data_IF_609627935759
#
_entry.id   IF_609627935759
#
_cell.length_a   1.000
_cell.length_b   1.000
_cell.length_c   1.000
_cell.angle_alpha   90.00
_cell.angle_beta   90.00
_cell.angle_gamma   90.00
#
_symmetry.space_group_name_H-M   'P 1'
#
loop_
_entity.id
_entity.type
_entity.pdbx_description
1 polymer ?
#
# COMPACT_ATOMS: atom_id res chain seq x y z
N UNK A 1 -9.54 25.62 14.23
CA UNK A 1 -9.82 24.21 13.33
C UNK A 1 -8.46 24.31 11.97
N UNK A 2 -7.46 23.47 12.33
CA UNK A 2 -6.60 22.82 10.87
C UNK A 2 -7.52 23.26 9.49
N UNK A 3 -7.27 23.85 8.40
CA UNK A 3 -7.91 23.59 7.07
C UNK A 3 -8.08 21.98 6.67
N UNK A 4 -9.11 21.77 6.04
CA UNK A 4 -9.22 20.37 5.84
C UNK A 4 -8.05 19.84 4.51
N UNK A 5 -7.26 18.72 5.10
CA UNK A 5 -6.66 18.33 4.17
C UNK A 5 -6.76 17.98 2.66
N UNK A 6 -6.17 18.31 1.71
CA UNK A 6 -5.92 17.86 0.11
C UNK A 6 -5.50 16.60 -0.05
N UNK A 7 -6.18 15.73 -0.42
CA UNK A 7 -5.75 14.57 -0.64
C UNK A 7 -5.52 13.49 -2.35
N UNK A 8 -5.17 13.53 -2.93
CA UNK A 8 -5.03 13.17 -4.43
C UNK A 8 -4.78 11.09 -4.04
N UNK A 9 -5.79 10.60 -4.39
CA UNK A 9 -5.42 9.28 -4.77
C UNK A 9 -5.80 9.07 -6.03
N UNK A 10 -4.53 8.20 -6.31
CA UNK A 10 -4.17 7.50 -7.53
C UNK A 10 -5.05 6.23 -7.66
N UNK A 11 -5.99 5.39 -8.44
CA UNK A 11 -6.36 4.10 -8.73
C UNK A 11 -7.41 4.29 -7.87
N UNK A 12 -8.19 5.52 -7.79
CA UNK A 12 -9.33 5.36 -6.95
C UNK A 12 -10.73 4.54 -7.26
N UNK A 13 -10.87 4.11 -8.37
CA UNK A 13 -11.72 3.30 -8.73
C UNK A 13 -11.56 1.69 -8.60
N UNK A 14 -10.11 1.14 -8.01
CA UNK A 14 -10.37 -0.42 -7.39
C UNK A 14 -10.65 -0.08 -6.55
N UNK A 15 -10.68 -1.32 -5.58
CA UNK A 15 -11.38 -2.02 -4.54
C UNK A 15 -10.82 -0.92 -3.22
N UNK A 16 -9.75 -1.20 -3.20
CA UNK A 16 -8.78 0.38 -1.56
C UNK A 16 -9.16 1.27 -1.67
N UNK A 17 -8.96 2.11 -3.45
CA UNK A 17 -9.45 3.48 -3.53
C UNK A 17 -10.67 3.42 -3.27
N UNK A 18 -12.03 3.09 -4.24
CA UNK A 18 -13.08 3.36 -3.50
C UNK A 18 -12.98 3.08 -1.69
N UNK A 19 -12.62 2.32 -0.96
CA UNK A 19 -13.03 2.25 0.45
C UNK A 19 -12.50 3.30 1.14
N UNK A 20 -11.54 3.28 0.85
CA UNK A 20 -10.83 4.68 1.29
C UNK A 20 -11.34 6.55 1.03
N UNK A 21 -11.90 6.40 -0.36
CA UNK A 21 -12.42 7.55 -0.62
C UNK A 21 -13.81 7.76 0.29
N UNK A 22 -14.51 6.73 0.54
CA UNK A 22 -15.43 6.89 1.29
C UNK A 22 -15.68 7.34 2.56
N UNK A 23 -14.02 6.87 3.27
CA UNK A 23 -13.65 7.62 4.59
C UNK A 23 -13.19 8.35 4.95
N UNK A 24 -12.29 8.58 3.98
CA UNK A 24 -11.64 10.34 3.48
C UNK A 24 -12.65 11.09 3.44
N UNK A 25 -13.79 11.24 3.12
CA UNK A 25 -14.83 11.93 2.23
C UNK A 25 -15.72 13.03 3.26
N UNK A 26 -15.16 12.44 4.35
CA UNK A 26 -16.00 12.94 5.96
C UNK A 26 -14.87 14.18 6.46
N UNK A 27 -13.74 14.10 6.28
CA UNK A 27 -12.49 14.55 6.88
C UNK A 27 -11.65 15.29 5.84
N UNK A 28 -11.28 15.03 4.26
CA UNK A 28 -10.58 15.73 3.85
C UNK A 28 -11.02 16.34 2.25
N UNK A 29 -10.57 17.02 1.92
CA UNK A 29 -10.86 16.98 0.11
C UNK A 29 -10.45 16.26 -0.64
N UNK A 30 -10.82 15.66 -1.08
CA UNK A 30 -10.44 14.46 -2.06
C UNK A 30 -10.57 14.46 -3.29
N UNK A 31 -9.38 14.34 -4.11
CA UNK A 31 -8.92 14.63 -5.70
C UNK A 31 -8.86 13.35 -5.80
N UNK A 32 -8.94 12.70 -7.39
CA UNK A 32 -8.63 11.61 -8.10
C UNK A 32 -7.74 12.09 -9.01
N UNK A 33 -6.79 11.20 -9.53
CA UNK A 33 -6.20 10.94 -10.46
C UNK A 33 -6.75 9.51 -11.05
N UNK A 34 -7.47 9.39 -12.59
CA UNK A 34 -7.81 8.36 -12.69
C UNK A 34 -8.08 8.26 -14.40
N UNK A 35 -8.15 7.47 -14.91
CA UNK A 35 -8.18 7.07 -16.32
C UNK A 35 -9.83 7.38 -16.57
N UNK A 36 -10.65 7.31 -15.80
CA UNK A 36 -12.12 7.32 -16.01
C UNK A 36 -12.15 8.36 -15.02
N UNK A 37 -13.39 8.83 -14.94
CA UNK A 37 -14.36 9.98 -13.91
C UNK A 37 -14.80 9.27 -13.27
N UNK A 38 -14.51 10.00 -12.09
CA UNK A 38 -15.39 9.05 -10.69
C UNK A 38 -16.42 10.20 -10.54
N UNK A 39 -17.59 9.20 -10.41
CA UNK A 39 -18.87 10.02 -9.78
C UNK A 39 -18.77 10.87 -8.45
N UNK A 40 -19.16 12.17 -8.62
CA UNK A 40 -19.10 13.37 -7.04
C UNK A 40 -17.59 13.79 -6.48
N UNK A 41 -16.45 13.08 -7.61
CA UNK A 41 -15.13 13.52 -6.84
C UNK A 41 -14.37 14.20 -8.20
N UNK A 42 -14.13 15.29 -7.93
CA UNK A 42 -12.87 16.50 -8.89
C UNK A 42 -11.93 15.09 -9.26
N UNK A 43 -11.61 14.99 -10.39
CA UNK A 43 -11.16 14.29 -10.95
C UNK A 43 -10.35 14.81 -11.85
N UNK A 44 -9.20 14.71 -12.01
CA UNK A 44 -8.19 14.84 -13.10
C UNK A 44 -7.78 13.41 -14.29
N UNK A 45 -8.19 13.17 -15.25
CA UNK A 45 -8.51 12.39 -16.47
C UNK A 45 -7.20 12.03 -17.20
N UNK A 46 -6.13 11.40 -16.77
CA UNK A 46 -4.92 10.92 -16.99
C UNK A 46 -4.32 9.79 -17.19
N UNK A 47 -3.64 9.03 -18.24
CA UNK A 47 -2.66 8.00 -17.63
C UNK A 47 -1.48 8.32 -17.18
N UNK A 48 -1.03 7.98 -16.21
CA UNK A 48 0.11 8.07 -15.43
C UNK A 48 1.53 7.80 -16.16
N UNK A 49 1.36 7.17 -17.51
CA UNK A 49 2.48 7.38 -18.48
C UNK A 49 2.48 8.50 -19.16
N UNK A 50 1.77 9.74 -19.32
CA UNK A 50 2.15 10.77 -19.27
C UNK A 50 1.97 11.76 -18.44
N UNK A 51 3.25 12.06 -18.29
CA UNK A 51 4.08 12.81 -16.86
C UNK A 51 3.36 14.19 -17.00
N UNK A 52 3.09 14.81 -18.79
CA UNK A 52 2.67 16.47 -18.98
C UNK A 52 1.26 16.21 -18.66
N UNK A 53 0.37 15.48 -19.16
CA UNK A 53 -0.68 15.31 -18.36
C UNK A 53 -0.88 14.86 -16.62
N UNK A 54 -0.32 14.64 -15.86
CA UNK A 54 -1.25 14.61 -14.62
C UNK A 54 -0.33 15.64 -13.42
N UNK A 55 0.53 16.51 -14.11
CA UNK A 55 0.78 17.67 -13.24
C UNK A 55 -0.49 18.67 -12.44
N UNK A 56 -1.58 19.03 -13.05
CA UNK A 56 -2.60 19.85 -12.27
C UNK A 56 -3.47 18.87 -11.21
N UNK A 57 -3.39 17.43 -11.36
CA UNK A 57 -3.79 16.39 -10.58
C UNK A 57 -3.08 16.86 -9.00
N UNK A 58 -1.90 17.57 -9.28
CA UNK A 58 -1.44 17.61 -7.71
C UNK A 58 -1.41 19.04 -7.38
N UNK A 59 -2.02 20.33 -8.28
CA UNK A 59 -2.54 21.28 -7.49
C UNK A 59 -2.77 21.62 -6.13
N UNK A 60 -1.68 22.25 -5.28
CA UNK A 60 -2.98 22.47 -3.77
C UNK A 60 -2.89 21.07 -3.18
N UNK A 61 -2.46 20.28 -3.97
CA UNK A 61 -2.29 18.96 -2.41
C UNK A 61 -1.06 18.63 -1.28
N UNK A 62 -1.88 18.57 -0.44
CA UNK A 62 -0.87 17.83 0.72
C UNK A 62 -0.58 16.73 0.75
N UNK A 63 -1.14 15.80 0.28
CA UNK A 63 -0.99 14.09 0.64
C UNK A 63 -1.35 13.50 -1.00
N UNK A 64 -0.66 12.89 -1.51
CA UNK A 64 -0.72 11.70 -2.11
C UNK A 64 -0.94 10.10 -1.62
N UNK A 65 -2.02 9.52 -1.74
CA UNK A 65 -2.21 8.02 -1.96
C UNK A 65 -2.18 7.45 -3.26
N UNK A 66 -1.12 6.25 -3.41
CA UNK A 66 -0.69 6.13 -4.91
C UNK A 66 -1.04 4.33 -4.56
N UNK A 67 -1.94 4.40 -4.79
CA UNK A 67 -2.68 2.96 -4.81
C UNK A 67 -2.79 2.30 -6.40
N UNK A 68 -2.66 3.27 -7.51
CA UNK A 68 -2.96 2.69 -9.19
C UNK A 68 -1.29 1.93 -9.32
N UNK A 69 -1.92 0.51 -9.77
CA UNK A 69 -0.98 -0.27 -10.49
C UNK A 69 -1.84 -1.55 -11.32
N UNK A 70 -0.73 -1.48 -12.16
CA UNK A 70 -1.21 -3.19 -13.29
C UNK A 70 -1.18 -4.26 -12.24
N UNK A 71 -1.78 -5.11 -12.55
CA UNK A 71 -2.25 -6.93 -11.89
C UNK A 71 -2.72 -7.59 -12.32
N UNK A 72 -2.47 -7.36 -13.62
CA UNK A 72 -2.49 -8.24 -15.00
C UNK A 72 -1.47 -9.18 -15.33
N UNK A 73 -0.95 -9.67 -16.03
CA UNK A 73 -0.03 -10.82 -16.56
C UNK A 73 1.08 -10.38 -18.15
N UNK A 74 0.68 -9.21 -18.45
CA UNK A 74 1.26 -8.61 -19.23
C UNK A 74 2.39 -7.82 -18.80
N UNK A 75 4.02 -8.14 -19.22
CA UNK A 75 5.12 -7.68 -18.48
C UNK A 75 4.86 -5.96 -18.90
N UNK A 76 4.62 -5.48 -19.78
CA UNK A 76 4.33 -4.14 -20.68
C UNK A 76 3.57 -3.38 -19.35
N UNK A 77 2.59 -3.53 -19.28
CA UNK A 77 1.57 -3.14 -18.28
C UNK A 77 2.31 -2.93 -16.93
N UNK A 78 3.30 -4.07 -16.12
CA UNK A 78 4.45 -4.04 -15.23
C UNK A 78 4.92 -2.68 -15.12
N UNK A 79 5.68 -2.81 -16.41
CA UNK A 79 7.17 -2.11 -16.46
C UNK A 79 6.02 -0.10 -16.81
N UNK A 80 5.24 -0.48 -17.54
CA UNK A 80 4.82 1.09 -17.97
C UNK A 80 4.02 1.81 -17.07
N UNK A 81 3.08 1.08 -16.28
CA UNK A 81 2.24 1.73 -14.71
C UNK A 81 2.59 1.28 -13.76
N UNK A 82 3.79 0.10 -13.06
CA UNK A 82 4.28 0.17 -12.19
C UNK A 82 5.43 0.84 -11.37
N UNK A 83 6.37 1.14 -13.02
CA UNK A 83 7.83 1.42 -12.95
C UNK A 83 7.52 2.98 -13.25
N UNK A 84 7.33 2.94 -14.41
CA UNK A 84 7.32 4.40 -15.05
C UNK A 84 5.93 5.21 -14.54
N UNK A 85 4.96 5.00 -14.39
CA UNK A 85 3.84 5.70 -14.16
C UNK A 85 4.13 6.00 -12.12
N UNK A 86 4.91 5.03 -11.40
CA UNK A 86 5.33 5.23 -10.15
C UNK A 86 6.14 6.42 -10.12
N UNK A 87 7.05 6.24 -10.93
CA UNK A 87 7.93 7.35 -10.98
C UNK A 87 7.42 8.54 -11.32
N UNK A 88 6.68 8.83 -12.93
CA UNK A 88 5.58 10.31 -12.78
C UNK A 88 5.06 10.75 -11.46
N UNK A 89 4.49 9.99 -10.73
CA UNK A 89 3.73 10.22 -9.43
C UNK A 89 5.07 11.40 -8.61
N UNK A 90 5.72 10.10 -8.16
CA UNK A 90 6.71 10.90 -7.40
C UNK A 90 7.20 12.02 -7.94
N UNK A 91 7.91 12.01 -8.99
CA UNK A 91 8.11 13.68 -9.22
C UNK A 91 7.17 14.59 -10.05
N UNK A 92 6.14 14.28 -9.81
CA UNK A 92 5.01 15.19 -9.68
C UNK A 92 4.85 15.74 -8.72
N UNK A 93 4.64 14.64 -7.25
CA UNK A 93 4.35 14.99 -6.19
C UNK A 93 5.78 16.19 -6.02
N UNK A 94 6.57 15.86 -5.89
CA UNK A 94 8.04 16.88 -5.66
C UNK A 94 7.84 17.82 -6.44
N UNK A 95 7.17 17.91 -7.51
CA UNK A 95 7.69 18.97 -8.46
C UNK A 95 6.58 20.36 -7.88
N UNK A 96 5.38 20.01 -7.49
CA UNK A 96 4.03 20.32 -6.73
C UNK A 96 4.36 20.79 -5.23
N UNK A 97 5.36 20.32 -4.66
CA UNK A 97 5.77 20.68 -2.95
C UNK A 97 4.87 19.48 -2.45
N UNK A 98 4.02 18.45 -2.67
CA UNK A 98 3.50 17.45 -1.88
C UNK A 98 4.04 17.28 -0.26
N UNK A 99 3.72 17.06 0.59
CA UNK A 99 4.49 16.77 2.15
C UNK A 99 4.63 15.23 1.91
N UNK A 100 3.74 14.81 1.10
CA UNK A 100 3.51 13.15 2.06
C UNK A 100 3.14 12.52 0.59
N UNK A 101 3.64 11.12 0.43
CA UNK A 101 3.18 10.18 0.04
C UNK A 101 2.99 8.81 0.64
N UNK A 102 1.74 8.43 0.22
CA UNK A 102 1.69 6.84 0.96
C UNK A 102 1.55 5.89 -0.56
N UNK A 103 2.78 5.23 -0.39
CA UNK A 103 3.06 4.44 -1.34
C UNK A 103 2.27 2.92 -1.35
N UNK A 104 1.07 2.81 -2.13
CA UNK A 104 1.07 1.00 -1.92
C UNK A 104 1.77 0.02 -2.57
N UNK A 105 3.05 -0.28 -1.89
CA UNK A 105 3.53 -1.52 -1.91
C UNK A 105 2.45 -2.74 -2.03
N UNK A 106 3.26 -3.77 -1.61
CA UNK A 106 2.56 -4.80 -1.51
C UNK A 106 3.81 -6.15 -0.37
N UNK A 107 2.85 -7.06 0.12
CA UNK A 107 3.33 -8.08 0.81
C UNK A 107 4.00 -9.34 -0.01
N UNK A 108 3.79 -8.92 -1.35
CA UNK A 108 4.33 -10.00 -2.12
C UNK A 108 6.20 -9.61 -2.44
N UNK A 109 6.22 -8.16 -2.29
CA UNK A 109 7.56 -8.18 -1.77
C UNK A 109 8.01 -8.97 -0.86
N UNK A 110 7.84 -9.54 -0.03
CA UNK A 110 8.35 -10.74 0.83
C UNK A 110 8.07 -12.19 0.54
N UNK A 111 6.60 -11.91 -0.16
CA UNK A 111 6.39 -13.70 -0.88
C UNK A 111 6.84 -14.56 -0.40
N UNK A 112 8.43 -14.62 -1.26
CA UNK A 112 9.43 -15.86 -1.44
C UNK A 112 9.59 -16.42 -0.50
N UNK A 113 9.60 -15.88 1.05
CA UNK A 113 10.10 -16.57 2.48
C UNK A 113 8.45 -17.87 2.11
N UNK A 114 7.13 -17.81 1.53
CA UNK A 114 6.49 -18.75 1.59
C UNK A 114 7.04 -20.00 1.18
N UNK A 115 8.04 -19.86 0.65
CA UNK A 115 8.63 -21.43 0.10
C UNK A 115 9.72 -22.03 1.11
N UNK A 116 10.05 -21.28 2.12
CA UNK A 116 10.52 -21.82 3.52
C UNK A 116 9.74 -22.21 4.73
N UNK A 117 10.27 -23.34 5.51
CA UNK A 117 9.83 -23.21 6.74
C UNK A 117 10.11 -22.21 7.43
N UNK A 118 9.56 -21.89 8.64
CA UNK A 118 7.87 -22.04 8.81
C UNK A 118 6.94 -21.59 8.20
N UNK A 119 7.58 -20.39 7.31
CA UNK A 119 6.54 -19.85 6.54
C UNK A 119 4.93 -20.44 5.62
N UNK A 120 5.74 -21.64 5.19
CA UNK A 120 5.23 -22.55 4.23
C UNK A 120 4.16 -23.23 5.20
N UNK A 121 4.94 -23.58 6.71
CA UNK A 121 3.14 -24.50 7.39
C UNK A 121 2.20 -23.70 7.63
N UNK A 122 2.95 -22.11 7.86
CA UNK A 122 1.50 -21.05 8.26
C UNK A 122 0.44 -20.92 7.26
N UNK A 123 1.28 -20.28 5.55
CA UNK A 123 0.38 -20.78 4.43
C UNK A 123 -0.30 -22.13 4.13
N UNK A 124 0.14 -22.81 4.31
CA UNK A 124 -0.80 -24.37 4.10
C UNK A 124 -1.59 -24.93 5.52
N UNK A 125 -1.39 -23.66 6.37
CA UNK A 125 -2.30 -23.98 7.79
C UNK A 125 -2.15 -25.22 8.25
N UNK A 126 -0.67 -25.62 8.08
CA UNK A 126 0.02 -26.88 9.29
C UNK A 126 0.66 -26.32 10.47
N UNK A 127 -0.50 -26.50 11.61
CA UNK A 127 -0.28 -25.69 12.54
C UNK A 127 0.70 -26.64 13.05
N UNK A 128 0.49 -28.08 13.06
CA UNK A 128 1.45 -28.76 14.26
C UNK A 128 2.80 -28.50 13.78
N UNK A 129 2.92 -28.09 12.43
CA UNK A 129 4.21 -27.93 11.77
C UNK A 129 5.27 -26.88 12.49
N UNK A 130 4.38 -25.57 13.11
CA UNK A 130 4.66 -24.55 13.08
C UNK A 130 5.67 -24.32 14.53
N UNK A 131 6.47 -23.68 14.90
CA UNK A 131 7.77 -23.75 16.09
C UNK A 131 6.89 -23.05 16.94
N UNK A 132 6.67 -23.27 17.89
CA UNK A 132 6.48 -21.88 19.04
C UNK A 132 7.91 -20.87 18.65
N UNK A 133 7.35 -19.76 18.75
CA UNK A 133 7.93 -18.25 19.50
C UNK A 133 8.74 -18.09 17.73
N UNK A 134 8.57 -18.85 16.61
CA UNK A 134 9.08 -18.22 14.90
C UNK A 134 8.71 -16.94 15.40
N UNK A 135 10.19 -16.02 14.71
CA UNK A 135 10.21 -14.53 14.44
C UNK A 135 9.47 -14.42 13.41
N UNK A 136 8.67 -13.03 13.47
CA UNK A 136 7.85 -12.88 12.28
C UNK A 136 8.86 -12.14 11.39
N UNK A 137 8.62 -12.34 9.43
CA UNK A 137 9.30 -11.95 9.04
C UNK A 137 9.44 -10.15 8.83
N UNK A 138 10.35 -9.14 9.22
CA UNK A 138 10.75 -7.63 9.29
C UNK A 138 10.30 -7.16 8.12
N UNK A 139 10.65 -5.64 7.76
CA UNK A 139 11.34 -4.74 6.87
C UNK A 139 12.38 -4.72 7.03
N UNK A 140 13.21 -5.41 7.55
CA UNK A 140 14.80 -5.24 7.73
C UNK A 140 15.04 -6.37 7.34
N UNK A 141 14.78 -7.68 6.48
CA UNK A 141 14.87 -9.01 6.36
C UNK A 141 14.99 -8.58 4.97
N UNK A 142 16.10 -9.43 4.28
CA UNK A 142 15.65 -9.09 2.95
C UNK A 142 14.63 -9.17 2.34
N UNK A 143 14.77 -8.40 1.18
CA UNK A 143 13.51 -8.64 -0.09
C UNK A 143 13.46 -10.11 -0.57
N UNK A 144 12.89 -10.67 -1.02
CA UNK A 144 12.16 -11.95 -1.93
C UNK A 144 11.13 -11.73 -2.52
N UNK A 145 10.80 -11.20 -3.50
CA UNK A 145 9.42 -11.11 -4.25
C UNK A 145 9.47 -12.23 -4.96
N UNK A 146 8.00 -12.04 -4.82
CA UNK A 146 7.52 -13.43 -5.64
C UNK A 146 6.58 -12.60 -7.01
N UNK A 147 7.56 -12.96 -8.16
CA UNK A 147 7.38 -12.64 -9.71
C UNK A 147 7.26 -10.81 -9.97
N UNK A 148 7.28 -10.65 -11.28
CA UNK A 148 7.24 -9.11 -11.65
C UNK A 148 6.85 -8.48 -10.56
N UNK A 149 5.14 -8.03 -10.81
CA UNK A 149 4.54 -7.51 -10.11
C UNK A 149 5.21 -6.94 -8.46
N UNK A 150 5.42 -8.37 -7.86
CA UNK A 150 6.45 -7.60 -6.49
C UNK A 150 7.56 -7.25 -7.04
N UNK A 151 8.47 -7.36 -7.58
CA UNK A 151 9.63 -6.86 -8.33
C UNK A 151 9.50 -5.16 -8.09
N UNK A 152 8.18 -4.76 -9.28
CA UNK A 152 8.35 -3.61 -9.71
C UNK A 152 7.30 -2.70 -8.26
N UNK A 153 7.24 -3.18 -7.12
CA UNK A 153 6.70 -2.83 -6.05
C UNK A 153 8.09 -2.40 -4.73
N UNK A 154 9.26 -3.26 -5.12
CA UNK A 154 10.17 -3.30 -4.58
C UNK A 154 10.92 -2.23 -5.65
N UNK A 155 11.00 -2.06 -6.22
CA UNK A 155 11.21 -0.86 -7.15
C UNK A 155 11.05 0.27 -6.29
N UNK A 156 9.46 0.69 -6.55
CA UNK A 156 8.63 1.79 -5.82
C UNK A 156 9.42 1.87 -4.34
N UNK A 157 9.56 1.07 -3.58
CA UNK A 157 10.47 1.52 -2.23
C UNK A 157 11.59 1.67 -2.59
N UNK A 158 12.22 1.38 -3.62
CA UNK A 158 13.83 1.97 -3.32
C UNK A 158 13.75 3.20 -3.65
N UNK A 159 12.94 3.49 -4.79
CA UNK A 159 12.40 5.15 -5.63
C UNK A 159 11.93 6.00 -4.20
N UNK A 160 10.85 5.21 -3.68
CA UNK A 160 10.87 6.39 -2.55
C UNK A 160 11.52 6.49 -1.31
N UNK A 161 12.58 5.75 -1.11
CA UNK A 161 13.81 5.98 -0.47
C UNK A 161 14.17 7.24 -0.51
N UNK A 162 14.87 7.04 -2.39
CA UNK A 162 15.64 8.31 -3.01
C UNK A 162 14.96 9.71 -2.37
N UNK A 163 13.79 9.67 -2.68
CA UNK A 163 12.66 10.59 -2.56
C UNK A 163 12.89 11.39 -1.39
N UNK A 164 12.71 10.87 -0.50
CA UNK A 164 13.06 11.03 0.79
C UNK A 164 14.32 11.44 1.38
N UNK A 165 14.90 10.76 1.10
CA UNK A 165 16.99 11.41 1.14
C UNK A 165 17.03 12.61 0.48
N UNK A 166 16.80 12.68 -1.16
CA UNK A 166 17.13 13.73 -2.03
C UNK A 166 16.07 14.73 -1.70
N UNK A 167 14.97 14.95 -1.69
CA UNK A 167 14.22 15.81 -1.58
C UNK A 167 13.44 16.12 -0.73
N UNK A 168 13.33 15.44 0.52
CA UNK A 168 12.81 15.68 1.76
C UNK A 168 11.14 15.00 1.58
N UNK A 169 10.72 14.98 0.83
CA UNK A 169 9.55 14.03 0.63
C UNK A 169 8.94 13.33 2.01
N UNK A 170 7.94 12.95 2.76
CA UNK A 170 7.59 12.32 3.45
C UNK A 170 7.22 10.99 2.52
N UNK A 171 7.86 9.91 2.53
CA UNK A 171 7.34 8.76 1.56
C UNK A 171 6.91 7.26 3.01
N UNK A 172 6.00 6.98 2.26
CA UNK A 172 5.47 5.82 3.86
C UNK A 172 4.94 4.54 2.74
N UNK A 173 5.65 3.54 2.64
CA UNK A 173 5.50 2.39 1.53
C UNK A 173 4.52 1.58 2.31
N UNK A 174 3.52 1.31 2.27
CA UNK A 174 2.44 0.06 2.74
C UNK A 174 2.85 -1.03 2.02
N UNK A 175 3.38 -2.25 2.42
CA UNK A 175 3.29 -3.47 2.17
C UNK A 175 2.09 -4.25 2.06
N UNK A 176 0.71 -4.06 1.72
CA UNK A 176 -0.66 -4.18 1.73
C UNK A 176 -0.85 -5.45 1.92
N UNK A 177 -1.10 -6.27 2.36
CA UNK A 177 -1.64 -7.54 2.25
C UNK A 177 -3.05 -8.38 1.37
N UNK A 178 -3.19 -9.04 1.71
CA UNK A 178 -4.54 -9.33 0.61
C UNK A 178 -6.07 -9.05 0.71
N UNK A 179 -6.33 -7.79 -0.26
CA UNK A 179 -7.90 -7.11 0.09
C UNK A 179 -8.33 -7.95 -0.72
N UNK A 180 -9.26 -8.48 -0.23
CA UNK A 180 -10.35 -9.18 -1.51
C UNK A 180 -11.78 -8.75 -1.42
N UNK A 181 -12.46 -8.44 -2.54
CA UNK A 181 -13.66 -7.91 -2.78
C UNK A 181 -14.80 -8.29 -1.91
N UNK A 182 -15.16 -9.70 -1.72
CA UNK A 182 -15.97 -9.85 -0.44
C UNK A 182 -15.74 -9.93 1.16
N UNK A 183 -14.23 -9.58 1.34
CA UNK A 183 -13.63 -8.77 2.47
C UNK A 183 -14.02 -10.42 3.00
N UNK A 184 -12.84 -11.64 2.10
CA UNK A 184 -13.26 -13.00 3.21
C UNK A 184 -12.45 -13.56 2.69
N UNK A 185 -10.86 -14.18 3.09
CA UNK A 185 -10.39 -15.51 2.57
C UNK A 185 -11.02 -16.37 2.28
N UNK A 186 -10.60 -17.23 0.96
CA UNK A 186 -10.96 -18.55 0.54
C UNK A 186 -9.99 -19.37 0.37
N UNK A 187 -8.87 -19.52 1.28
CA UNK A 187 -7.80 -20.70 0.97
C UNK A 187 -6.59 -19.94 2.09
N UNK A 188 -6.07 -21.19 2.34
CA UNK A 188 -5.36 -21.22 4.08
C UNK A 188 -4.06 -19.76 3.66
N UNK A 189 -3.52 -19.80 2.52
CA UNK A 189 -2.97 -18.45 2.14
C UNK A 189 -3.55 -16.87 2.17
N UNK A 190 -4.64 -17.03 1.99
CA UNK A 190 -5.55 -16.01 1.68
C UNK A 190 -5.49 -15.64 3.03
N UNK A 191 -5.83 -16.75 3.81
CA UNK A 191 -6.40 -16.20 5.21
C UNK A 191 -4.77 -16.06 5.81
N UNK A 192 -3.60 -16.34 5.91
CA UNK A 192 -2.64 -16.08 6.27
C UNK A 192 -2.00 -14.21 5.77
N UNK A 193 -2.22 -14.21 4.39
CA UNK A 193 -2.06 -12.74 4.48
C UNK A 193 -3.27 -11.59 4.16
N UNK A 194 -4.54 -12.34 4.81
CA UNK A 194 -5.69 -10.92 4.51
C UNK A 194 -5.60 -9.74 5.16
N UNK A 195 -6.29 -8.66 4.67
CA UNK A 195 -6.42 -7.80 5.21
C UNK A 195 -7.72 -6.97 4.82
N UNK A 196 -8.23 -6.97 5.68
CA UNK A 196 -9.73 -6.69 5.92
C UNK A 196 -9.90 -5.28 5.30
N UNK A 197 -10.91 -4.97 4.52
CA UNK A 197 -11.66 -3.75 4.36
C UNK A 197 -11.38 -2.48 5.31
N UNK A 198 -11.99 -2.72 6.39
CA UNK A 198 -11.24 -2.02 7.56
C UNK A 198 -9.85 -1.92 7.86
N UNK A 199 -9.89 -2.98 7.85
CA UNK A 199 -7.94 -2.72 8.54
C UNK A 199 -7.11 -1.77 7.37
N UNK A 200 -7.69 -2.13 5.60
CA UNK A 200 -7.10 -1.40 5.05
C UNK A 200 -7.40 -0.01 4.85
N UNK A 201 -8.54 0.28 5.18
CA UNK A 201 -9.04 1.97 5.18
C UNK A 201 -8.42 2.59 6.59
N UNK A 202 -7.85 1.62 7.52
CA UNK A 202 -7.06 2.33 9.25
C UNK A 202 -5.93 2.86 9.02
N UNK A 203 -4.83 1.54 7.51
CA UNK A 203 -3.55 1.57 7.49
C UNK A 203 -3.37 2.99 6.43
N UNK A 204 -3.69 3.06 5.72
CA UNK A 204 -3.81 4.24 5.03
C UNK A 204 -4.66 5.56 5.50
N UNK A 205 -5.44 5.73 6.96
CA UNK A 205 -5.38 6.66 7.41
C UNK A 205 -4.66 7.00 8.06
N UNK A 206 -3.72 5.72 8.73
CA UNK A 206 -2.80 6.24 9.86
C UNK A 206 -1.22 6.73 9.00
N UNK A 207 -1.13 6.42 7.67
CA UNK A 207 -0.02 7.19 6.79
C UNK A 207 -0.39 8.37 6.74
N UNK A 208 -1.66 8.70 6.48
CA UNK A 208 -2.00 9.97 6.59
C UNK A 208 -1.78 10.75 7.05
N UNK A 209 -1.96 10.18 8.35
CA UNK A 209 -1.86 11.27 9.90
C UNK A 209 -0.50 10.86 10.77
N UNK A 210 0.03 9.98 10.10
CA UNK A 210 1.77 9.66 10.61
C UNK A 210 2.30 11.39 11.06
N UNK A 211 3.10 11.60 12.16
CA UNK A 211 3.79 12.39 12.56
C UNK A 211 4.52 13.01 11.09
N UNK A 212 5.09 14.37 11.29
CA UNK A 212 5.10 15.15 10.33
C UNK A 212 6.50 15.11 10.25
N UNK A 213 7.17 15.00 11.37
CA UNK A 213 8.59 14.33 10.97
C UNK A 213 9.47 13.01 10.39
N UNK A 214 8.03 12.48 9.97
CA UNK A 214 8.16 10.68 9.94
C UNK A 214 8.68 11.25 8.14
N UNK A 215 9.92 10.87 8.15
CA UNK A 215 10.18 11.15 6.37
C UNK A 215 10.54 9.51 5.68
N UNK A 216 10.70 8.37 6.31
CA UNK A 216 10.36 7.36 5.18
C UNK A 216 9.72 6.39 6.45
N UNK A 217 9.26 5.32 5.93
CA UNK A 217 8.75 3.98 6.63
C UNK A 217 8.66 3.01 5.65
N UNK A 218 9.22 2.17 5.43
CA UNK A 218 8.11 0.49 4.76
C UNK A 218 7.55 -0.25 6.13
N UNK A 219 6.38 -0.61 5.74
CA UNK A 219 5.27 -0.60 7.01
C UNK A 219 4.70 -2.06 6.30
N UNK A 220 4.50 -3.13 6.95
CA UNK A 220 3.53 -4.60 6.38
C UNK A 220 2.07 -3.94 7.59
N UNK A 221 0.62 -4.13 6.60
CA UNK A 221 -0.36 -3.93 7.07
C UNK A 221 -1.09 -5.42 6.52
N UNK A 222 -1.10 -6.07 7.35
CA UNK A 222 -2.32 -7.44 7.25
C UNK A 222 -3.14 -7.29 8.63
N UNK A 223 -4.01 -7.98 8.35
CA UNK A 223 -5.32 -8.21 9.90
C UNK A 223 -4.24 -8.97 10.81
N UNK A 224 -5.46 -9.50 12.07
CA UNK A 224 -4.45 -9.96 12.95
C UNK A 224 -4.65 -11.56 12.78
N UNK A 225 -4.39 -11.92 11.84
CA UNK A 225 -4.63 -13.49 11.49
C UNK A 225 -3.76 -14.46 12.42
N UNK A 226 -4.59 -15.62 12.39
CA UNK A 226 -4.01 -16.81 13.01
C UNK A 226 -2.31 -17.13 12.41
N UNK A 227 -2.34 -17.19 11.01
CA UNK A 227 -1.09 -17.68 10.09
C UNK A 227 -0.37 -16.74 9.56
N UNK A 228 -0.33 -15.21 10.46
CA UNK A 228 0.61 -14.24 9.79
C UNK A 228 1.98 -14.55 10.27
N UNK A 229 2.89 -14.13 9.51
CA UNK A 229 4.08 -14.37 9.13
C UNK A 229 4.75 -13.07 9.26
N UNK A 230 4.15 -12.31 8.90
CA UNK A 230 4.90 -10.59 9.01
C UNK A 230 4.86 -9.63 9.91
N UNK A 231 5.24 -9.10 10.54
CA UNK A 231 5.69 -8.12 11.74
C UNK A 231 4.44 -7.14 11.28
N UNK A 232 3.87 -6.56 12.49
CA UNK A 232 2.92 -5.36 12.93
C UNK A 232 3.77 -4.83 14.06
N UNK A 233 4.48 -4.91 14.29
CA UNK A 233 4.62 -4.01 15.66
C UNK A 233 5.67 -3.14 15.09
N UNK A 234 5.91 -3.17 14.13
CA UNK A 234 6.91 -1.75 13.47
C UNK A 234 6.08 -0.81 12.90
N UNK A 235 4.59 -1.23 12.66
CA UNK A 235 3.61 -0.35 11.71
C UNK A 235 2.93 0.27 12.97
N UNK A 236 2.82 -0.53 14.11
CA UNK A 236 1.97 0.07 15.45
C UNK A 236 2.16 1.17 16.17
N UNK A 237 4.45 0.90 15.92
CA UNK A 237 5.01 2.37 16.49
C UNK A 237 5.44 3.21 15.67
N UNK A 238 5.16 3.27 14.56
CA UNK A 238 5.56 4.35 13.74
C UNK A 238 4.25 5.55 13.32
N UNK A 239 3.24 4.16 12.98
CA UNK A 239 2.32 5.25 12.61
C UNK A 239 0.77 4.82 13.92
N UNK A 240 0.54 3.82 14.98
CA UNK A 240 -0.24 3.84 15.19
C UNK A 240 -1.04 2.70 14.83
N UNK A 241 -0.73 1.95 13.48
CA UNK A 241 -1.58 0.69 13.35
C UNK A 241 -1.98 -0.24 13.82
N UNK A 242 -2.97 -0.63 14.03
CA UNK A 242 -3.35 -1.67 15.18
C UNK A 242 -4.81 -2.52 14.35
N UNK A 243 -4.82 -3.66 13.58
CA UNK A 243 -5.40 -4.42 13.13
C UNK A 243 -6.75 -4.68 13.92
N UNK A 244 -8.43 -4.74 13.50
CA UNK A 244 -9.30 -5.37 14.37
C UNK A 244 -10.10 -6.22 13.98
N UNK A 245 -9.73 -6.60 12.95
CA UNK A 245 -9.80 -8.08 12.12
C UNK A 245 -8.64 -9.08 11.85
N UNK A 246 -9.02 -10.06 11.95
CA UNK A 246 -7.81 -11.13 12.03
C UNK A 246 -9.30 -12.36 11.22
N UNK A 247 -8.18 -13.40 10.64
CA UNK A 247 -8.90 -14.51 9.64
C UNK A 247 -8.25 -15.65 10.65
N UNK A 248 -9.01 -16.61 10.03
CA UNK A 248 -8.46 -18.06 10.65
C UNK A 248 -9.04 -19.10 9.27
N UNK A 249 -7.99 -19.87 9.61
CA UNK A 249 -8.73 -20.98 8.56
C UNK A 249 -8.54 -22.92 9.09
N UNK A 250 -9.23 -23.58 8.95
CA UNK A 250 -10.37 -23.51 8.63
C UNK A 250 -11.48 -22.10 8.94
N UNK A 251 -12.02 -21.32 8.30
CA UNK A 251 -12.94 -20.20 9.52
C UNK A 251 -14.25 -21.16 9.85
#
# INVERSE_FOLDING_TARGET
MSPPRHVLITGMSGLIGGLVRRSLSSRCTVRALNRSPIDGVDTVRADLNDLDAIPPAFDGIDTVVHLAAYLGDDPSGHLSTNITGTYHVFEAARAAGVRRVVYASSGAVAAGYEADEPYRALVEARWDDVPAGRAPITTDDPIRPNGLYAATKAFGEALARDYADSHGLSMICLRIGRVLPGDRPRDPREAAVYLSHRDAVQAVERCIDAPEDLRFAILFAVSANRGRYRDLEHARRTIGFVPQDGADWPP
#
